data_IF_441941665996
#
_entry.id   IF_441941665996
#
_cell.length_a   1.000
_cell.length_b   1.000
_cell.length_c   1.000
_cell.angle_alpha   90.00
_cell.angle_beta   90.00
_cell.angle_gamma   90.00
#
_symmetry.space_group_name_H-M   'P 1'
#
loop_
_entity.id
_entity.type
_entity.pdbx_description
1 polymer ?
#
# COMPACT_ATOMS: atom_id res chain seq x y z
N UNK A 1 2.62 16.72 -27.61
CA UNK A 1 1.67 15.24 -27.98
C UNK A 1 0.11 15.00 -27.24
N UNK A 2 0.31 16.57 -27.39
CA UNK A 2 -1.72 16.76 -26.54
C UNK A 2 -2.65 17.16 -27.58
N UNK A 3 -2.61 16.80 -28.93
CA UNK A 3 -3.34 17.01 -29.51
C UNK A 3 -4.38 16.02 -29.92
N UNK A 4 -3.63 14.69 -29.50
CA UNK A 4 -4.37 13.30 -29.60
C UNK A 4 -4.66 13.10 -28.39
N UNK A 5 -4.22 13.32 -27.48
CA UNK A 5 -4.61 13.12 -26.09
C UNK A 5 -6.09 13.87 -26.13
N UNK A 6 -6.19 15.12 -26.23
CA UNK A 6 -7.26 16.01 -26.24
C UNK A 6 -8.45 15.48 -27.12
N UNK A 7 -8.18 14.91 -28.45
CA UNK A 7 -8.79 14.17 -29.31
C UNK A 7 -9.55 13.57 -29.04
N UNK A 8 -8.36 12.31 -28.20
CA UNK A 8 -9.17 11.09 -27.66
C UNK A 8 -10.26 11.36 -26.43
N UNK A 9 -10.01 12.34 -25.70
CA UNK A 9 -10.81 12.49 -24.67
C UNK A 9 -12.23 13.37 -24.44
N UNK A 10 -12.07 14.45 -25.74
CA UNK A 10 -13.37 14.86 -26.52
C UNK A 10 -14.36 14.01 -26.75
N UNK A 11 -13.84 12.92 -27.35
CA UNK A 11 -14.61 11.88 -28.25
C UNK A 11 -15.21 10.24 -27.19
N UNK A 12 -14.24 10.65 -25.79
CA UNK A 12 -14.25 9.28 -25.22
C UNK A 12 -15.70 8.55 -25.14
N UNK A 13 -16.45 9.55 -24.58
CA UNK A 13 -17.84 8.90 -24.64
C UNK A 13 -18.60 8.27 -26.19
N UNK A 14 -18.25 8.73 -26.73
CA UNK A 14 -18.49 8.47 -28.56
C UNK A 14 -17.67 6.79 -28.73
N UNK A 15 -16.59 7.03 -28.30
CA UNK A 15 -16.00 5.29 -28.70
C UNK A 15 -16.63 4.53 -27.21
N UNK A 16 -16.95 5.09 -26.20
CA UNK A 16 -17.43 3.83 -25.41
C UNK A 16 -18.80 3.27 -25.19
N UNK A 17 -20.13 4.17 -26.31
CA UNK A 17 -21.26 4.27 -26.22
C UNK A 17 -21.34 3.14 -27.87
N UNK A 18 -20.75 3.28 -28.48
CA UNK A 18 -20.30 2.64 -30.12
C UNK A 18 -20.19 1.28 -29.64
N UNK A 19 -21.05 0.39 -29.95
CA UNK A 19 -20.87 -1.26 -30.76
C UNK A 19 -20.04 -1.36 -31.43
N UNK A 20 -18.94 -2.31 -31.19
CA UNK A 20 -18.02 -2.60 -32.35
C UNK A 20 -19.04 -2.88 -33.63
N UNK A 21 -18.83 -2.69 -34.90
CA UNK A 21 -19.51 -2.88 -35.64
C UNK A 21 -19.57 -4.82 -35.75
N UNK A 22 -20.46 -5.99 -36.65
CA UNK A 22 -21.03 -7.17 -36.23
C UNK A 22 -19.59 -7.68 -37.14
N UNK A 23 -19.27 -8.33 -36.57
CA UNK A 23 -18.24 -9.69 -37.32
C UNK A 23 -16.78 -9.27 -36.80
N UNK A 24 -16.44 -8.36 -35.78
CA UNK A 24 -15.27 -7.69 -35.79
C UNK A 24 -14.52 -8.63 -34.90
N UNK A 25 -14.63 -9.82 -33.96
CA UNK A 25 -13.84 -10.88 -33.51
C UNK A 25 -13.52 -11.95 -34.79
N UNK A 26 -14.22 -12.05 -35.80
CA UNK A 26 -13.85 -12.60 -37.11
C UNK A 26 -13.20 -12.29 -37.81
N UNK A 27 -13.15 -10.80 -37.91
CA UNK A 27 -12.18 -10.42 -38.99
C UNK A 27 -10.58 -10.30 -37.82
N UNK A 28 -10.84 -10.37 -37.30
CA UNK A 28 -9.12 -10.51 -35.99
C UNK A 28 -9.07 -11.98 -35.94
N UNK A 29 -9.50 -12.79 -35.90
CA UNK A 29 -9.49 -13.81 -35.75
C UNK A 29 -8.46 -14.45 -37.55
N UNK A 30 -8.94 -13.96 -38.29
CA UNK A 30 -8.89 -14.07 -39.78
C UNK A 30 -7.56 -13.58 -40.18
N UNK A 31 -7.19 -12.93 -39.04
CA UNK A 31 -5.49 -11.82 -39.28
C UNK A 31 -5.11 -13.27 -38.75
N UNK A 32 -5.11 -13.57 -37.16
CA UNK A 32 -4.28 -14.65 -36.65
C UNK A 32 -3.48 -15.47 -37.48
N UNK A 33 -2.42 -15.76 -37.14
CA UNK A 33 -1.95 -17.19 -37.52
C UNK A 33 -2.51 -18.33 -37.42
N UNK A 34 -2.66 -18.93 -38.59
CA UNK A 34 -3.22 -20.29 -38.08
C UNK A 34 -3.05 -21.43 -37.00
N UNK A 35 -3.88 -21.39 -35.93
CA UNK A 35 -3.14 -22.12 -34.34
C UNK A 35 -2.67 -23.49 -35.06
N UNK A 36 -1.18 -23.39 -34.91
CA UNK A 36 -0.55 -24.34 -35.50
C UNK A 36 -0.92 -25.18 -34.35
N UNK A 37 -1.40 -26.91 -34.90
CA UNK A 37 -1.51 -27.87 -34.12
C UNK A 37 -0.38 -28.78 -33.76
N UNK A 38 -0.28 -27.87 -32.46
CA UNK A 38 1.03 -28.21 -31.58
C UNK A 38 0.56 -29.83 -30.76
N UNK A 39 1.25 -30.94 -31.43
CA UNK A 39 1.15 -32.31 -31.12
C UNK A 39 0.63 -32.73 -29.80
N UNK A 40 -0.32 -32.90 -29.09
CA UNK A 40 -0.56 -33.26 -27.84
C UNK A 40 0.59 -33.67 -26.74
N UNK A 41 1.67 -34.15 -27.49
CA UNK A 41 2.48 -34.45 -26.49
C UNK A 41 3.64 -33.85 -25.68
N UNK A 42 3.43 -32.05 -26.67
CA UNK A 42 4.40 -30.95 -26.23
C UNK A 42 3.54 -30.33 -25.13
N UNK A 43 2.26 -30.37 -25.25
CA UNK A 43 1.25 -30.13 -23.81
C UNK A 43 1.41 -31.09 -22.51
N UNK A 44 1.48 -32.18 -22.81
CA UNK A 44 2.44 -33.37 -21.73
C UNK A 44 3.17 -32.94 -21.31
N UNK A 45 4.06 -32.40 -22.10
CA UNK A 45 5.88 -32.30 -21.65
C UNK A 45 5.66 -31.06 -20.75
N UNK A 46 5.20 -30.01 -20.95
CA UNK A 46 4.77 -28.81 -20.26
C UNK A 46 4.21 -28.96 -18.92
N UNK A 47 2.87 -30.03 -18.69
CA UNK A 47 2.58 -30.29 -17.81
C UNK A 47 3.16 -31.13 -16.68
N UNK A 48 3.65 -31.87 -17.25
CA UNK A 48 4.59 -33.05 -16.60
C UNK A 48 6.17 -32.00 -15.47
N UNK A 49 6.52 -30.99 -16.58
CA UNK A 49 7.43 -30.14 -16.14
C UNK A 49 6.62 -29.15 -14.90
N UNK A 50 5.70 -28.73 -15.18
CA UNK A 50 4.95 -27.66 -14.17
C UNK A 50 4.77 -28.90 -13.10
N UNK A 51 4.43 -29.93 -13.19
CA UNK A 51 4.01 -30.80 -12.07
C UNK A 51 5.50 -30.61 -11.06
N UNK A 52 6.46 -31.10 -11.84
CA UNK A 52 8.02 -31.17 -11.18
C UNK A 52 8.33 -30.04 -10.28
N UNK A 53 7.92 -29.12 -10.68
CA UNK A 53 8.18 -27.99 -10.06
C UNK A 53 7.68 -27.46 -9.11
N UNK A 54 5.99 -27.81 -8.91
CA UNK A 54 5.89 -27.96 -7.88
C UNK A 54 5.68 -28.76 -6.83
N UNK A 55 6.09 -30.35 -6.90
CA UNK A 55 6.69 -31.01 -6.50
C UNK A 55 7.83 -30.62 -5.83
N UNK A 56 9.16 -30.14 -6.34
CA UNK A 56 10.23 -29.54 -6.23
C UNK A 56 10.23 -28.52 -4.57
N UNK A 57 9.00 -27.42 -5.23
CA UNK A 57 8.53 -26.66 -4.26
C UNK A 57 8.05 -27.37 -2.85
N UNK A 58 7.47 -28.11 -2.99
CA UNK A 58 7.09 -28.89 -1.61
C UNK A 58 8.25 -29.57 -1.06
N UNK A 59 8.96 -30.10 -1.66
CA UNK A 59 10.17 -30.70 -0.87
C UNK A 59 11.28 -30.36 -0.64
N UNK A 60 11.60 -28.88 -1.15
CA UNK A 60 12.66 -28.19 -0.31
C UNK A 60 11.85 -27.12 0.69
N UNK A 61 10.18 -27.54 1.07
CA UNK A 61 9.82 -26.42 1.92
C UNK A 61 10.69 -26.99 3.24
N UNK A 62 11.77 -25.79 3.98
CA UNK A 62 11.66 -26.18 5.00
C UNK A 62 10.60 -26.55 6.59
N UNK A 63 10.58 -27.36 7.07
CA UNK A 63 9.24 -27.61 7.95
C UNK A 63 8.60 -26.79 8.44
N UNK A 64 7.91 -25.76 8.09
CA UNK A 64 7.05 -25.24 8.86
C UNK A 64 6.30 -26.00 9.75
N UNK A 65 5.91 -26.12 10.61
CA UNK A 65 5.09 -26.66 11.78
C UNK A 65 4.04 -26.62 11.42
N UNK A 66 3.35 -27.78 11.70
CA UNK A 66 1.75 -28.52 11.37
C UNK A 66 1.28 -27.19 12.11
N UNK A 67 0.05 -26.72 11.22
CA UNK A 67 -0.88 -25.78 11.80
C UNK A 67 -2.01 -26.34 10.61
N UNK A 68 -2.91 -27.96 11.89
CA UNK A 68 -4.18 -28.52 11.68
C UNK A 68 -5.07 -27.61 12.49
N UNK A 69 -5.85 -27.50 11.39
CA UNK A 69 -7.04 -26.96 12.21
C UNK A 69 -7.34 -25.10 12.67
N UNK A 70 -7.31 -23.91 11.59
CA UNK A 70 -8.13 -22.87 11.97
C UNK A 70 -8.64 -22.51 10.37
N UNK A 71 -9.62 -21.93 10.64
CA UNK A 71 -11.06 -21.58 9.54
C UNK A 71 -9.80 -20.40 8.76
N UNK A 72 -10.20 -19.85 7.47
CA UNK A 72 -9.30 -19.58 6.25
C UNK A 72 -9.39 -17.99 7.09
N UNK A 73 -8.39 -17.92 7.78
CA UNK A 73 -8.01 -16.11 7.85
C UNK A 73 -7.49 -15.04 6.52
N UNK A 74 -9.02 -15.00 6.08
CA UNK A 74 -9.10 -13.90 4.61
C UNK A 74 -9.10 -12.75 5.34
N UNK A 75 -8.64 -12.16 6.53
CA UNK A 75 -8.86 -10.94 6.71
C UNK A 75 -7.31 -10.62 7.29
N UNK A 76 -5.84 -10.32 6.64
CA UNK A 76 -4.85 -9.60 6.36
C UNK A 76 -4.99 -8.42 7.15
N UNK A 77 -4.65 -8.24 9.22
CA UNK A 77 -4.39 -7.30 9.39
C UNK A 77 -4.04 -5.87 8.34
N UNK A 78 -4.72 -5.05 7.59
CA UNK A 78 -3.91 -3.92 7.52
C UNK A 78 -2.69 -2.86 8.31
N UNK A 79 -2.67 -3.33 9.55
CA UNK A 79 -1.76 -3.19 10.25
C UNK A 79 -0.58 -2.31 9.76
N UNK A 80 0.02 -3.11 8.50
CA UNK A 80 1.02 -2.81 7.70
C UNK A 80 0.85 -1.28 7.32
N UNK A 81 -0.63 -1.43 6.47
CA UNK A 81 -0.74 -0.19 5.83
C UNK A 81 -0.77 1.05 6.77
N UNK A 82 -1.71 0.77 7.60
CA UNK A 82 -2.42 1.96 8.76
C UNK A 82 -0.80 2.40 9.12
N UNK A 83 0.34 1.60 9.68
CA UNK A 83 1.26 2.27 10.25
C UNK A 83 2.27 3.33 9.00
N UNK A 84 2.54 2.31 7.64
CA UNK A 84 2.72 3.30 6.58
C UNK A 84 1.95 4.68 6.55
N UNK A 85 0.77 4.64 6.56
CA UNK A 85 0.22 5.82 6.25
C UNK A 85 0.45 6.68 7.40
N UNK A 86 0.30 6.66 8.54
CA UNK A 86 0.55 7.08 9.68
C UNK A 86 1.96 7.73 9.44
N UNK A 87 2.86 6.97 9.55
CA UNK A 87 4.36 7.27 9.96
C UNK A 87 4.95 8.03 8.73
N UNK A 88 4.36 7.84 7.43
CA UNK A 88 4.82 9.11 6.63
C UNK A 88 4.09 10.33 6.65
N UNK A 89 2.96 10.26 7.11
CA UNK A 89 2.09 11.70 7.38
C UNK A 89 3.07 12.60 8.67
N UNK A 90 3.20 11.71 10.01
CA UNK A 90 4.18 12.33 10.85
C UNK A 90 5.39 12.63 10.77
N UNK A 91 6.05 12.18 9.57
CA UNK A 91 7.50 11.95 9.21
C UNK A 91 7.10 13.49 8.30
N UNK A 92 5.92 13.78 7.49
CA UNK A 92 6.23 15.04 6.55
C UNK A 92 6.01 16.48 7.94
N UNK A 93 5.26 16.18 9.07
CA UNK A 93 4.53 17.17 9.87
C UNK A 93 6.34 17.52 10.03
N UNK A 94 7.23 16.30 10.97
CA UNK A 94 8.48 16.83 11.42
C UNK A 94 9.37 17.26 10.45
N UNK A 95 9.28 17.09 9.29
CA UNK A 95 10.07 17.59 8.24
C UNK A 95 10.01 19.46 7.91
N UNK A 96 8.30 19.71 8.16
CA UNK A 96 7.83 20.84 8.01
C UNK A 96 9.00 21.49 9.52
N UNK A 97 8.18 20.87 11.02
CA UNK A 97 8.43 21.82 11.68
C UNK A 97 10.36 21.94 12.24
N UNK A 98 11.18 21.09 11.54
CA UNK A 98 12.48 20.93 10.99
C UNK A 98 13.15 22.39 10.47
N UNK A 99 12.06 22.47 9.61
CA UNK A 99 12.46 23.62 7.89
C UNK A 99 11.68 24.83 8.79
N UNK A 100 11.06 25.06 9.60
CA UNK A 100 9.97 26.10 10.65
C UNK A 100 11.30 26.71 11.46
N UNK A 101 11.99 25.68 12.21
CA UNK A 101 12.95 25.83 13.46
C UNK A 101 14.35 26.48 12.33
N UNK A 102 14.45 25.87 11.09
CA UNK A 102 15.53 26.55 10.63
C UNK A 102 15.60 27.60 10.43
N UNK A 103 13.96 28.23 9.97
CA UNK A 103 14.20 29.45 9.20
C UNK A 103 13.97 30.26 10.07
N UNK A 104 13.23 30.22 11.78
CA UNK A 104 13.04 31.27 12.36
C UNK A 104 13.58 30.50 13.88
N UNK A 105 14.53 30.28 14.50
CA UNK A 105 15.27 30.22 15.28
C UNK A 105 14.69 30.49 16.13
N UNK A 106 13.98 30.44 17.33
CA UNK A 106 13.57 30.66 18.39
C UNK A 106 13.56 29.65 19.50
N UNK A 107 13.83 29.96 21.06
CA UNK A 107 13.44 28.66 22.17
C UNK A 107 12.49 28.13 22.30
N UNK A 108 11.27 28.87 22.19
CA UNK A 108 10.24 28.17 21.86
C UNK A 108 9.79 27.72 20.45
N UNK A 109 10.24 27.42 19.60
CA UNK A 109 10.21 26.70 18.12
C UNK A 109 11.30 25.46 18.59
N UNK A 110 12.07 25.86 19.50
CA UNK A 110 13.43 24.95 19.68
C UNK A 110 12.28 23.73 20.79
N UNK A 111 11.57 24.36 22.00
CA UNK A 111 10.81 23.28 23.05
C UNK A 111 9.89 22.40 22.03
N UNK A 112 9.24 23.24 21.29
CA UNK A 112 8.06 22.54 20.30
C UNK A 112 8.67 21.00 19.60
N UNK A 113 9.66 21.67 19.29
CA UNK A 113 10.51 19.86 17.90
C UNK A 113 11.00 19.67 19.31
N UNK A 114 11.40 19.56 20.51
CA UNK A 114 11.84 18.19 21.30
C UNK A 114 10.64 17.88 21.83
N UNK A 115 9.28 18.70 22.27
CA UNK A 115 7.91 17.71 22.73
C UNK A 115 7.74 17.18 21.40
N UNK A 116 7.89 17.53 20.18
CA UNK A 116 7.49 16.55 18.88
C UNK A 116 8.38 14.91 18.55
N UNK A 117 9.53 15.26 19.35
CA UNK A 117 10.16 14.05 19.31
C UNK A 117 10.20 13.42 20.11
N UNK A 118 9.22 13.80 21.76
CA UNK A 118 8.96 12.87 22.76
C UNK A 118 7.15 12.24 21.67
N UNK A 119 6.73 13.14 21.51
CA UNK A 119 5.62 12.07 20.77
C UNK A 119 5.64 11.16 19.72
N UNK A 120 6.91 11.57 18.92
CA UNK A 120 7.43 10.18 18.03
C UNK A 120 7.70 9.14 18.43
N UNK A 121 8.81 9.46 19.71
CA UNK A 121 9.35 8.57 20.53
C UNK A 121 8.45 7.47 21.27
N UNK A 122 7.56 7.96 21.91
CA UNK A 122 6.03 7.28 22.78
C UNK A 122 4.97 6.84 21.20
N UNK A 123 4.95 6.66 20.23
CA UNK A 123 4.35 6.04 19.08
C UNK A 123 5.10 4.81 18.76
N UNK A 124 7.03 5.20 18.79
CA UNK A 124 7.73 4.05 18.31
C UNK A 124 7.55 2.84 19.48
N UNK A 125 7.82 3.48 20.90
CA UNK A 125 7.06 2.65 22.03
C UNK A 125 5.95 1.69 21.91
N UNK A 126 4.80 2.65 21.35
CA UNK A 126 3.83 1.73 21.37
C UNK A 126 3.81 0.64 20.23
N UNK A 127 4.30 0.91 18.69
CA UNK A 127 4.90 -0.25 18.06
C UNK A 127 5.75 -1.15 18.35
N UNK A 128 6.48 -0.84 18.99
CA UNK A 128 7.53 -1.51 19.58
C UNK A 128 6.88 -3.14 20.78
N UNK A 129 6.23 -2.03 21.48
CA UNK A 129 5.89 -2.69 22.94
C UNK A 129 4.26 -3.23 22.98
N UNK A 130 3.22 -2.46 22.50
CA UNK A 130 2.10 -2.92 22.83
C UNK A 130 1.74 -3.52 21.27
N UNK A 131 2.10 -2.78 20.24
CA UNK A 131 0.84 -3.60 19.07
C UNK A 131 1.64 -4.85 18.48
N UNK A 132 2.49 -5.44 18.97
CA UNK A 132 2.60 -7.01 19.12
C UNK A 132 1.51 -7.90 19.34
N UNK A 133 1.68 -7.02 20.53
CA UNK A 133 0.25 -8.01 21.86
C UNK A 133 -0.69 -7.92 21.62
N UNK A 134 -1.38 -7.19 20.63
CA UNK A 134 -2.84 -7.04 19.64
C UNK A 134 -3.01 -8.07 18.39
N UNK A 135 -4.21 -9.13 18.91
CA UNK A 135 -4.75 -9.37 18.51
C UNK A 135 -5.22 -8.95 16.97
N UNK A 136 -4.85 -9.53 15.88
CA UNK A 136 -6.00 -9.22 14.73
C UNK A 136 -7.27 -8.66 14.24
N UNK A 137 -7.96 -7.81 14.47
CA UNK A 137 -9.18 -8.20 15.09
C UNK A 137 -9.34 -6.47 14.45
N UNK A 138 -11.10 -5.95 14.80
CA UNK A 138 -11.32 -4.64 14.46
C UNK A 138 -11.08 -3.74 15.65
N UNK A 139 -11.06 -4.46 16.53
CA UNK A 139 -10.78 -3.65 18.05
C UNK A 139 -9.32 -2.83 18.32
N UNK A 140 -8.38 -4.09 17.44
CA UNK A 140 -6.96 -3.50 17.29
C UNK A 140 -6.64 -2.41 16.27
N UNK A 141 -7.34 -2.52 15.20
CA UNK A 141 -7.38 -1.12 14.55
C UNK A 141 -7.63 -0.26 14.71
N UNK A 142 -8.97 -0.23 15.59
CA UNK A 142 -9.43 1.24 16.62
C UNK A 142 -8.26 2.02 17.52
N UNK A 143 -7.64 1.14 18.19
CA UNK A 143 -7.32 1.47 19.06
C UNK A 143 -5.25 1.84 18.56
N UNK A 144 -5.12 1.25 17.47
CA UNK A 144 -4.07 1.48 16.81
C UNK A 144 -4.19 3.30 16.53
N UNK A 145 -5.82 3.53 15.13
CA UNK A 145 -6.35 4.46 14.29
C UNK A 145 -5.93 5.53 15.86
N UNK A 146 -6.74 5.44 17.09
CA UNK A 146 -6.60 6.12 17.83
C UNK A 146 -5.51 6.52 18.77
N UNK A 147 -4.37 5.77 18.87
CA UNK A 147 -3.51 6.36 19.13
C UNK A 147 -2.22 7.02 18.03
N UNK A 148 -2.59 6.71 16.70
CA UNK A 148 -1.85 7.32 15.83
C UNK A 148 -2.58 8.95 15.59
N UNK A 149 -3.82 8.96 15.95
CA UNK A 149 -4.61 10.13 15.70
C UNK A 149 -4.24 11.07 16.19
N UNK A 150 -4.14 10.49 18.10
CA UNK A 150 -3.73 11.52 18.96
C UNK A 150 -2.44 12.30 18.46
N UNK A 151 -1.22 11.41 18.57
CA UNK A 151 0.00 11.44 18.13
C UNK A 151 0.25 12.66 16.71
N UNK A 152 -0.32 12.28 16.11
CA UNK A 152 -0.82 13.28 14.70
C UNK A 152 -1.38 14.67 14.98
N UNK A 153 -2.25 14.19 16.11
CA UNK A 153 -3.09 15.71 16.31
C UNK A 153 -2.45 16.64 17.10
N UNK A 154 -1.45 16.38 17.97
CA UNK A 154 -0.34 16.71 18.52
C UNK A 154 0.58 17.71 17.88
N UNK A 155 1.20 16.63 17.09
CA UNK A 155 2.27 16.86 16.07
C UNK A 155 1.65 18.42 15.40
N UNK A 156 0.62 17.90 14.78
CA UNK A 156 -0.55 19.55 14.16
C UNK A 156 -0.41 20.25 15.22
N UNK A 157 -0.85 20.43 16.80
CA UNK A 157 -1.14 21.10 17.27
C UNK A 157 0.02 22.35 17.46
N UNK A 158 1.24 21.85 17.84
CA UNK A 158 2.44 22.27 17.80
C UNK A 158 3.06 23.04 16.38
N UNK A 159 2.95 22.15 15.46
CA UNK A 159 2.98 22.78 13.82
C UNK A 159 2.29 24.13 13.95
N UNK A 160 1.38 24.02 14.15
CA UNK A 160 0.54 25.50 13.95
C UNK A 160 1.04 26.44 15.29
N UNK A 161 1.09 25.97 16.35
CA UNK A 161 1.88 26.89 17.34
C UNK A 161 3.02 27.22 16.82
N UNK A 162 3.93 26.73 15.90
CA UNK A 162 5.06 27.46 15.28
C UNK A 162 4.84 28.59 13.97
N UNK A 163 3.81 27.79 13.30
CA UNK A 163 3.33 29.08 12.65
C UNK A 163 2.57 30.22 13.05
N UNK A 164 1.80 29.93 14.02
CA UNK A 164 1.72 31.06 14.72
C UNK A 164 2.32 32.26 15.45
N UNK A 165 3.79 31.91 15.60
CA UNK A 165 4.80 32.81 16.21
C UNK A 165 5.66 33.27 14.90
N UNK A 166 5.44 32.75 13.51
CA UNK A 166 5.76 33.99 12.49
C UNK A 166 5.04 34.58 11.98
N UNK A 167 3.63 35.43 12.63
CA UNK A 167 2.80 36.61 12.44
C UNK A 167 3.19 37.46 13.22
#
# INVERSE_FOLDING_TARGET
>A
MDKLKEFVDKNREAFDQVELPEGHLERFERKLPPRRKRSASIYYIYGAVAAACIALLIFLRPAIDSFTNEEPVDNLCEIEEVQLFYTMRMNNLMAKMEDYHKAAPTPGSAQLLEASQEVLSDCRTFEEEILPTLPCSEEAMLVMNQQYENSLSSLQFMLNQMDNYKQ
#
